data_IF_499075054970
#
_entry.id   IF_499075054970
#
_cell.length_a   1.000
_cell.length_b   1.000
_cell.length_c   1.000
_cell.angle_alpha   90.00
_cell.angle_beta   90.00
_cell.angle_gamma   90.00
#
_symmetry.space_group_name_H-M   'P 1'
#
loop_
_entity.id
_entity.type
_entity.pdbx_description
1 polymer ?
#
# COMPACT_ATOMS: atom_id res chain seq x y z
N UNK A 1 4.80 -56.97 33.93
CA UNK A 1 5.63 -55.89 33.55
C UNK A 1 6.27 -55.25 32.32
N UNK A 2 6.00 -54.56 31.64
CA UNK A 2 6.53 -54.34 30.29
C UNK A 2 6.55 -52.52 29.70
N UNK A 3 7.48 -51.72 29.98
CA UNK A 3 7.41 -50.47 29.68
C UNK A 3 7.49 -50.17 28.41
N UNK A 4 6.80 -49.51 27.20
CA UNK A 4 7.29 -49.14 26.07
C UNK A 4 7.75 -47.79 26.55
N UNK A 5 8.63 -47.55 25.84
CA UNK A 5 9.61 -46.14 25.80
C UNK A 5 9.27 -46.24 24.31
N UNK A 6 8.24 -44.51 23.72
CA UNK A 6 7.89 -44.53 22.60
C UNK A 6 8.93 -43.08 21.99
N UNK A 7 9.53 -43.29 21.18
CA UNK A 7 10.55 -42.24 20.53
C UNK A 7 10.12 -40.50 20.37
N UNK A 8 11.31 -39.83 20.76
CA UNK A 8 10.97 -38.01 20.54
C UNK A 8 10.34 -37.63 19.47
N UNK A 9 8.60 -37.66 19.04
CA UNK A 9 8.70 -36.98 17.46
C UNK A 9 9.36 -36.35 17.42
N UNK A 10 10.40 -36.01 16.95
CA UNK A 10 11.14 -35.07 15.94
C UNK A 10 10.77 -34.31 14.73
N UNK A 11 10.09 -33.83 14.94
CA UNK A 11 8.89 -33.05 13.50
C UNK A 11 10.30 -33.35 12.79
N UNK A 12 10.49 -33.69 11.16
CA UNK A 12 10.97 -33.12 9.95
C UNK A 12 10.67 -31.45 9.69
N UNK A 13 11.99 -31.02 9.76
CA UNK A 13 11.73 -29.58 8.71
C UNK A 13 11.58 -29.62 7.59
N UNK A 14 10.35 -29.19 6.97
CA UNK A 14 9.07 -28.37 6.10
C UNK A 14 9.78 -29.23 5.01
N UNK A 15 9.69 -30.38 3.74
CA UNK A 15 10.36 -30.64 2.72
C UNK A 15 9.75 -29.61 1.32
N UNK A 16 8.77 -28.67 2.24
CA UNK A 16 8.62 -27.08 0.74
C UNK A 16 10.42 -26.89 0.70
N UNK A 17 10.11 -26.28 -0.31
CA UNK A 17 11.32 -25.43 -0.76
C UNK A 17 10.28 -23.88 -0.18
N UNK A 18 11.00 -23.26 1.02
CA UNK A 18 10.36 -22.20 1.14
C UNK A 18 10.49 -21.36 -0.24
N UNK A 19 8.65 -21.36 -0.54
CA UNK A 19 8.07 -20.63 -1.55
C UNK A 19 8.67 -19.06 -1.69
N UNK A 20 9.84 -18.76 -1.60
CA UNK A 20 10.02 -17.23 -2.11
C UNK A 20 9.16 -17.22 -2.82
N UNK A 21 8.05 -16.54 -3.29
CA UNK A 21 7.22 -15.89 -3.69
C UNK A 21 8.10 -14.68 -3.06
N UNK A 22 9.18 -14.11 -3.45
CA UNK A 22 9.34 -13.10 -3.73
C UNK A 22 8.40 -12.84 -4.70
N UNK A 23 7.60 -11.88 -4.22
CA UNK A 23 6.66 -11.18 -4.57
C UNK A 23 7.62 -10.04 -5.81
N UNK A 24 7.79 -10.45 -7.33
CA UNK A 24 8.26 -9.77 -8.21
C UNK A 24 7.18 -8.57 -8.14
N UNK A 25 7.17 -7.80 -7.36
CA UNK A 25 6.35 -6.97 -6.94
C UNK A 25 6.52 -5.76 -8.19
N UNK A 26 6.22 -6.40 -9.55
CA UNK A 26 5.63 -5.35 -11.30
C UNK A 26 4.49 -5.20 -11.15
N UNK A 27 3.70 -5.42 -10.56
CA UNK A 27 2.44 -4.61 -10.29
C UNK A 27 2.77 -3.60 -9.72
N UNK A 28 3.31 -2.95 -8.46
CA UNK A 28 3.56 -2.41 -7.86
C UNK A 28 4.53 -0.68 -8.92
N UNK A 29 5.37 -1.14 -9.53
CA UNK A 29 6.13 -0.12 -10.58
C UNK A 29 5.27 -0.01 -11.40
N UNK A 30 4.27 -0.66 -12.50
CA UNK A 30 3.30 -0.33 -13.09
C UNK A 30 2.19 0.89 -12.38
N UNK A 31 1.78 0.35 -10.96
CA UNK A 31 0.89 1.14 -10.69
C UNK A 31 1.38 2.99 -9.96
N UNK A 32 2.47 2.91 -9.67
CA UNK A 32 3.32 3.87 -9.93
C UNK A 32 3.53 4.61 -10.75
N UNK A 33 3.57 4.00 -12.05
CA UNK A 33 4.10 4.89 -13.04
C UNK A 33 2.43 5.47 -13.57
N UNK A 34 1.05 4.75 -13.16
CA UNK A 34 -0.23 4.99 -13.86
C UNK A 34 -0.67 5.88 -12.71
N UNK A 35 -0.45 6.12 -11.37
CA UNK A 35 -0.18 6.94 -10.14
C UNK A 35 0.32 8.02 -10.59
N UNK A 36 1.26 8.43 -10.90
CA UNK A 36 2.17 9.45 -11.58
C UNK A 36 1.70 10.40 -12.54
N UNK A 37 1.38 9.39 -13.43
CA UNK A 37 0.71 9.76 -14.59
C UNK A 37 -0.97 10.70 -14.37
N UNK A 38 -1.49 9.84 -13.47
CA UNK A 38 -3.14 10.78 -13.18
C UNK A 38 -2.85 11.47 -13.01
N UNK A 39 -1.99 11.47 -11.29
CA UNK A 39 -2.01 12.44 -10.37
C UNK A 39 -1.28 14.01 -11.75
N UNK A 40 -0.37 13.89 -12.32
CA UNK A 40 0.32 14.94 -13.05
C UNK A 40 -0.73 16.24 -13.63
N UNK A 41 -1.99 15.34 -13.54
CA UNK A 41 -3.24 16.28 -14.57
C UNK A 41 -3.93 16.50 -13.57
N UNK A 42 -4.24 16.54 -12.28
CA UNK A 42 -4.90 16.83 -11.40
C UNK A 42 -4.53 18.30 -10.75
N UNK A 43 -5.41 18.83 -10.93
CA UNK A 43 -5.82 20.36 -10.07
C UNK A 43 -6.15 20.12 -9.06
N UNK A 44 -5.21 21.11 -7.87
CA UNK A 44 -5.89 20.67 -6.68
C UNK A 44 -6.57 21.77 -6.35
N UNK A 45 -7.82 22.21 -4.76
CA UNK A 45 -8.27 22.80 -4.57
C UNK A 45 -7.67 24.12 -4.96
N UNK A 46 -6.42 24.72 -4.61
CA UNK A 46 -5.67 25.56 -4.34
C UNK A 46 -5.20 26.43 -5.57
N UNK A 47 -5.35 25.27 -7.00
CA UNK A 47 -5.22 26.14 -8.30
C UNK A 47 -6.27 26.69 -9.17
N UNK A 48 -7.86 26.08 -8.13
CA UNK A 48 -8.68 26.70 -8.47
C UNK A 48 -9.80 28.04 -7.87
N UNK A 49 -8.71 27.67 -6.54
CA UNK A 49 -9.35 28.50 -5.37
C UNK A 49 -8.84 30.34 -5.74
N UNK A 50 -9.73 30.96 -5.54
CA UNK A 50 -9.17 32.31 -5.44
C UNK A 50 -9.42 32.67 -3.72
N UNK A 51 -8.23 33.51 -2.76
CA UNK A 51 -8.36 33.80 -1.48
C UNK A 51 -8.90 34.77 -1.57
N UNK A 52 -9.94 34.99 -0.74
CA UNK A 52 -10.75 36.63 -0.31
C UNK A 52 -10.29 36.77 1.28
N UNK A 53 -9.76 37.83 1.60
CA UNK A 53 -9.77 38.17 3.04
C UNK A 53 -11.35 38.28 3.15
N UNK A 54 -11.29 38.45 4.88
CA UNK A 54 -12.98 38.54 5.11
C UNK A 54 -13.55 40.24 4.79
N UNK A 55 -13.02 41.26 4.36
CA UNK A 55 -13.38 42.09 3.88
C UNK A 55 -13.24 42.06 2.45
N UNK A 56 -13.07 41.55 1.49
CA UNK A 56 -13.02 41.14 -0.09
C UNK A 56 -14.37 40.12 -0.22
N UNK A 57 -14.94 39.49 1.11
CA UNK A 57 -15.62 38.77 1.46
C UNK A 57 -17.12 38.91 0.90
N UNK A 58 -16.98 40.41 1.61
CA UNK A 58 -17.83 41.42 2.09
C UNK A 58 -18.26 42.19 1.13
N UNK A 59 -17.07 42.06 -0.46
CA UNK A 59 -18.18 43.08 -1.40
C UNK A 59 -18.27 41.94 -2.47
N UNK A 60 -18.08 40.59 -2.39
CA UNK A 60 -18.83 39.83 -3.14
C UNK A 60 -20.43 39.60 -3.70
N UNK A 61 -20.90 40.43 -3.19
CA UNK A 61 -22.19 40.71 -3.67
C UNK A 61 -22.92 40.08 -5.13
N UNK A 62 -23.64 39.35 -5.15
CA UNK A 62 -24.25 38.75 -6.61
C UNK A 62 -24.88 39.44 -7.37
#
# INVERSE_FOLDING_TARGET
>A
MAAVVLPPTAAPSSPFPASQQKGHTESGELVDELLTSWLRGLVTFEDVAVEFTQEEWALLDP
#
